data_IF_018304386048
#
_entry.id   IF_018304386048
#
_cell.length_a   1.000
_cell.length_b   1.000
_cell.length_c   1.000
_cell.angle_alpha   90.00
_cell.angle_beta   90.00
_cell.angle_gamma   90.00
#
_symmetry.space_group_name_H-M   'P 1'
#
loop_
_entity.id
_entity.type
_entity.pdbx_description
1 polymer ?
#
# COMPACT_ATOMS: atom_id res chain seq x y z
N UNK A 1 0.43 3.40 4.47
CA UNK A 1 0.42 2.12 5.20
C UNK A 1 0.18 1.06 4.63
N UNK A 2 -0.80 0.89 3.99
CA UNK A 2 -0.55 -0.84 3.59
C UNK A 2 0.15 -1.48 2.95
N UNK A 3 0.60 -0.55 2.08
CA UNK A 3 1.65 -1.39 1.30
C UNK A 3 2.91 -1.38 1.83
N UNK A 4 3.19 -0.23 3.20
CA UNK A 4 4.55 -1.46 4.20
C UNK A 4 4.30 -2.31 5.12
N UNK A 5 2.59 -2.55 5.85
CA UNK A 5 1.78 -3.70 6.46
C UNK A 5 1.96 -4.57 6.11
N UNK A 6 2.12 -4.79 4.36
CA UNK A 6 1.93 -5.96 3.46
C UNK A 6 2.94 -6.75 3.63
N UNK A 7 4.15 -5.86 3.53
CA UNK A 7 5.81 -6.58 3.38
C UNK A 7 6.66 -6.51 4.98
N UNK A 8 5.95 -6.10 5.40
CA UNK A 8 6.45 -6.47 6.94
C UNK A 8 6.61 -7.58 7.35
N UNK A 9 7.73 -7.75 8.46
CA UNK A 9 7.67 -9.29 8.59
C UNK A 9 7.05 -9.88 9.71
N UNK A 10 6.54 -8.82 10.68
CA UNK A 10 5.04 -9.29 11.55
C UNK A 10 4.23 -8.28 11.51
N UNK A 11 3.84 -8.32 10.24
CA UNK A 11 2.38 -7.71 10.06
C UNK A 11 1.22 -8.36 10.85
N UNK A 12 1.22 -9.66 11.11
CA UNK A 12 0.33 -10.35 11.45
C UNK A 12 0.29 -9.90 13.12
N UNK A 13 1.20 -9.46 13.89
CA UNK A 13 1.36 -8.77 15.02
C UNK A 13 0.71 -7.39 15.34
N UNK A 14 1.28 -7.18 13.94
CA UNK A 14 0.68 -5.20 13.86
C UNK A 14 -0.35 -5.18 13.94
N UNK A 15 -1.49 -5.58 12.86
CA UNK A 15 -2.73 -5.65 12.74
C UNK A 15 -3.49 -5.95 13.95
N UNK A 16 -3.22 -7.40 14.65
CA UNK A 16 -3.81 -7.47 15.99
C UNK A 16 -3.49 -6.11 17.24
N UNK A 17 -2.78 -5.50 17.13
CA UNK A 17 -2.62 -4.15 17.72
C UNK A 17 -3.18 -2.90 17.10
N UNK A 18 -3.90 -2.86 16.02
CA UNK A 18 -4.44 -1.85 15.31
C UNK A 18 -5.93 -1.29 15.68
N UNK A 19 -6.51 -0.40 15.68
CA UNK A 19 -7.11 0.20 16.17
C UNK A 19 -8.09 0.65 14.81
N UNK A 20 -9.10 -0.02 14.34
CA UNK A 20 -9.05 0.37 12.75
C UNK A 20 -10.24 0.76 12.88
N UNK A 21 -10.44 2.35 12.69
CA UNK A 21 -11.66 3.62 12.84
C UNK A 21 -11.98 3.93 11.46
N UNK A 22 -13.69 3.57 11.53
CA UNK A 22 -14.41 4.28 10.52
C UNK A 22 -14.28 5.56 10.06
N UNK A 23 -12.96 6.27 9.03
CA UNK A 23 -12.81 7.90 8.48
C UNK A 23 -13.75 7.65 7.55
N UNK A 24 -14.64 7.01 6.81
CA UNK A 24 -15.01 6.97 5.50
C UNK A 24 -16.22 5.93 5.66
N UNK A 25 -16.78 5.71 4.95
CA UNK A 25 -17.77 4.35 4.70
C UNK A 25 -16.97 3.55 4.05
N UNK A 26 -15.99 3.81 2.82
CA UNK A 26 -15.20 2.82 2.51
C UNK A 26 -14.11 2.54 3.08
N UNK A 27 -13.81 2.73 4.55
CA UNK A 27 -12.44 2.58 4.90
C UNK A 27 -12.80 1.03 5.84
N UNK A 28 -11.30 0.61 5.52
CA UNK A 28 -11.63 -0.93 6.31
C UNK A 28 -11.61 -0.98 7.61
N UNK A 29 -12.52 -1.70 8.29
CA UNK A 29 -12.85 -1.59 9.47
C UNK A 29 -12.50 -3.05 10.28
N UNK A 30 -12.42 -3.94 9.23
CA UNK A 30 -12.59 -5.36 9.78
C UNK A 30 -10.71 -6.14 9.86
N UNK A 31 -10.52 -6.74 10.86
CA UNK A 31 -9.49 -6.95 10.31
C UNK A 31 -8.89 -8.57 9.88
N UNK A 32 -10.14 -8.88 9.12
CA UNK A 32 -10.35 -10.26 8.18
C UNK A 32 -10.06 -9.58 7.08
N UNK A 33 -10.83 -8.50 6.72
CA UNK A 33 -10.85 -7.95 5.80
C UNK A 33 -9.38 -7.08 5.24
N UNK A 34 -8.94 -6.65 6.15
CA UNK A 34 -7.93 -6.09 5.77
C UNK A 34 -6.23 -6.91 5.38
N UNK A 35 -6.63 -8.23 6.25
CA UNK A 35 -5.46 -9.37 5.85
C UNK A 35 -5.85 -10.00 5.01
N UNK A 36 -7.34 -10.00 4.02
CA UNK A 36 -7.57 -10.16 2.57
C UNK A 36 -7.19 -9.34 1.45
N UNK A 37 -6.97 -7.59 1.73
CA UNK A 37 -6.99 -6.98 0.97
C UNK A 37 -5.53 -6.90 1.42
N UNK A 38 -4.22 -6.92 2.24
CA UNK A 38 -2.78 -7.21 2.20
C UNK A 38 -2.42 -8.27 1.42
N UNK A 39 -2.91 -9.56 1.25
CA UNK A 39 -2.81 -10.70 0.44
C UNK A 39 -2.92 -9.96 -0.98
N UNK A 40 -4.05 -9.69 -1.52
CA UNK A 40 -3.71 -8.83 -2.69
C UNK A 40 -2.80 -8.02 -2.93
N UNK A 41 -2.54 -6.66 -2.01
CA UNK A 41 -0.66 -5.63 -1.87
C UNK A 41 -0.06 -7.06 -2.33
N UNK A 42 0.92 -7.84 -1.20
CA UNK A 42 1.68 -8.88 -1.61
C UNK A 42 1.55 -9.13 -3.21
N UNK A 43 0.44 -9.82 -3.68
CA UNK A 43 0.08 -10.56 -5.12
C UNK A 43 0.84 -9.47 -6.14
N UNK A 44 0.24 -8.17 -6.03
CA UNK A 44 0.06 -7.06 -7.18
C UNK A 44 1.71 -5.89 -6.69
N UNK A 45 2.37 -6.26 -5.44
CA UNK A 45 3.28 -5.19 -5.60
C UNK A 45 3.12 -3.98 -5.25
N UNK A 46 1.61 -3.40 -5.11
CA UNK A 46 1.89 -2.24 -4.76
C UNK A 46 -0.01 -1.73 -3.77
N UNK A 47 -0.30 -0.96 -3.29
CA UNK A 47 -1.83 -0.89 -2.88
C UNK A 47 -2.23 0.26 -2.71
N UNK A 48 -3.68 -0.05 -2.85
CA UNK A 48 -4.76 1.17 -3.62
C UNK A 48 -5.64 1.27 -1.95
N UNK A 49 -5.68 2.63 -1.86
CA UNK A 49 -6.61 3.83 -1.01
C UNK A 49 -7.47 4.21 -1.60
N UNK A 50 -8.71 3.80 -2.07
CA UNK A 50 -9.96 4.46 -2.79
C UNK A 50 -10.67 5.24 -1.54
N UNK A 51 -10.70 5.73 -1.29
CA UNK A 51 -12.00 6.99 -0.77
C UNK A 51 -12.19 6.43 0.66
N UNK A 52 -11.31 5.41 1.23
CA UNK A 52 -10.97 4.90 2.73
C UNK A 52 -10.17 5.71 4.08
N UNK A 53 -9.52 7.04 3.08
CA UNK A 53 -9.22 7.62 4.52
C UNK A 53 -10.06 9.12 4.18
N UNK A 54 -10.42 9.58 2.68
CA UNK A 54 -11.52 11.06 2.67
C UNK A 54 -12.12 10.36 1.48
N UNK A 55 -13.00 11.27 1.52
CA UNK A 55 -14.22 10.20 0.04
C UNK A 55 -14.06 10.56 -1.13
N UNK A 56 -13.09 11.84 -1.05
CA UNK A 56 -13.25 12.44 -2.74
C UNK A 56 -11.61 12.21 -3.00
N UNK A 57 -10.99 11.52 -2.40
CA UNK A 57 -9.02 11.02 -2.85
C UNK A 57 -9.07 9.27 -2.76
N UNK A 58 -8.27 9.30 -3.96
CA UNK A 58 -7.80 7.95 -4.06
C UNK A 58 -6.28 7.79 -3.79
N UNK A 59 -5.45 6.90 -3.65
CA UNK A 59 -3.61 6.68 -3.55
C UNK A 59 -3.67 5.78 -4.02
N UNK A 60 -1.97 5.36 -4.57
CA UNK A 60 -1.84 4.18 -5.00
C UNK A 60 -0.21 4.35 -4.37
N UNK A 61 0.26 2.85 -3.79
CA UNK A 61 1.63 3.36 -3.09
C UNK A 61 1.98 2.14 -3.29
N UNK A 62 3.23 1.93 -3.38
CA UNK A 62 4.34 0.54 -3.93
C UNK A 62 5.00 0.99 -2.75
N UNK A 63 6.23 -0.78 -1.90
CA UNK A 63 6.25 -0.32 -1.12
C UNK A 63 8.26 -0.04 -1.50
N UNK A 64 8.87 0.63 -0.42
CA UNK A 64 10.27 0.72 -0.89
C UNK A 64 11.44 -0.25 -0.47
N UNK A 65 12.21 -1.27 -0.31
CA UNK A 65 13.00 -2.17 0.44
C UNK A 65 14.45 -1.83 0.40
N UNK A 66 14.75 -1.98 1.66
CA UNK A 66 16.14 -1.19 1.71
C UNK A 66 17.57 -2.64 1.30
N UNK A 67 18.88 -2.50 1.71
CA UNK A 67 19.85 -3.59 1.25
C UNK A 67 19.48 -5.03 2.19
N UNK A 68 18.54 -4.70 2.89
CA UNK A 68 18.67 -6.60 3.89
C UNK A 68 17.13 -6.94 3.23
N UNK A 69 16.86 -6.42 1.83
CA UNK A 69 15.51 -6.82 1.32
C UNK A 69 14.01 -6.51 2.27
N UNK A 70 13.71 -5.76 3.47
CA UNK A 70 13.02 -4.99 4.29
C UNK A 70 12.44 -4.07 4.04
N UNK A 71 11.48 -3.90 4.24
CA UNK A 71 10.59 -2.68 3.70
C UNK A 71 10.72 -1.24 4.91
N UNK A 72 10.90 -0.36 4.13
CA UNK A 72 11.71 0.49 5.25
C UNK A 72 10.70 1.85 4.89
N UNK A 73 9.93 2.33 3.48
CA UNK A 73 9.02 3.19 3.62
C UNK A 73 7.90 3.07 2.29
N UNK A 74 7.73 3.69 2.10
CA UNK A 74 6.68 3.63 0.58
C UNK A 74 6.48 4.80 -0.37
N UNK A 75 6.31 4.97 -1.91
CA UNK A 75 6.47 5.71 -2.61
C UNK A 75 4.79 5.79 -3.08
N UNK A 76 4.28 6.96 -3.21
CA UNK A 76 2.95 6.87 -4.02
C UNK A 76 2.62 8.29 -4.52
N UNK A 77 1.08 8.16 -5.05
CA UNK A 77 0.13 9.08 -5.59
C UNK A 77 -1.00 9.06 -4.95
N UNK A 78 -1.36 10.51 -4.79
CA UNK A 78 -2.63 10.80 -4.17
C UNK A 78 -3.18 11.71 -5.44
N UNK A 79 -4.58 11.28 -5.57
CA UNK A 79 -5.24 12.06 -6.52
C UNK A 79 -7.07 12.20 -6.47
N UNK A 80 -7.63 12.87 -6.72
CA UNK A 80 -8.86 13.04 -6.55
C UNK A 80 -9.91 11.78 -7.19
N UNK A 81 -10.48 11.26 -6.30
CA UNK A 81 -11.45 9.84 -6.79
C UNK A 81 -12.07 10.56 -7.86
N UNK A 82 -12.14 9.99 -9.20
CA UNK A 82 -12.61 9.74 -10.16
C UNK A 82 -13.70 8.50 -10.69
N UNK A 83 -14.76 8.60 -11.04
CA UNK A 83 -15.22 7.14 -11.41
C UNK A 83 -15.34 7.01 -12.94
N UNK A 84 -14.50 5.30 -12.78
CA UNK A 84 -13.89 4.89 -14.55
C UNK A 84 -12.29 5.20 -14.16
N UNK A 85 -11.40 6.07 -13.03
CA UNK A 85 -10.12 5.77 -13.26
C UNK A 85 -9.56 4.96 -13.55
N UNK A 86 -8.58 4.50 -15.02
CA UNK A 86 -7.52 3.32 -14.88
C UNK A 86 -6.68 3.66 -13.92
N UNK A 87 -6.28 2.62 -13.06
CA UNK A 87 -5.34 2.88 -11.75
C UNK A 87 -4.28 1.66 -12.64
N UNK A 88 -3.89 1.17 -13.27
CA UNK A 88 -3.32 0.70 -14.02
C UNK A 88 -1.99 1.03 -14.19
N UNK A 89 -1.99 2.19 -15.26
CA UNK A 89 -0.98 3.05 -15.62
C UNK A 89 -0.53 3.47 -14.72
N UNK A 90 -0.78 4.38 -13.82
CA UNK A 90 -0.09 5.07 -12.46
C UNK A 90 0.06 3.69 -11.58
N UNK A 91 -0.24 2.63 -11.42
CA UNK A 91 0.55 1.41 -10.48
C UNK A 91 1.57 0.86 -10.82
N UNK A 92 1.78 1.20 -12.53
CA UNK A 92 3.13 0.77 -13.20
C UNK A 92 4.18 1.85 -13.02
N UNK A 93 4.09 3.07 -12.74
CA UNK A 93 4.59 3.78 -12.49
C UNK A 93 5.15 3.95 -11.14
N UNK A 94 4.16 3.90 -10.38
CA UNK A 94 4.24 3.73 -8.24
C UNK A 94 5.26 2.74 -8.54
N UNK A 95 5.28 1.50 -8.80
CA UNK A 95 6.08 0.42 -8.89
C UNK A 95 7.66 0.82 -9.24
N UNK A 96 7.20 1.41 -10.78
CA UNK A 96 8.62 1.34 -11.24
C UNK A 96 9.49 2.00 -10.16
N UNK A 97 8.88 3.28 -9.85
CA UNK A 97 9.30 4.55 -9.03
C UNK A 97 9.93 3.83 -7.72
N UNK A 98 9.35 3.18 -6.92
CA UNK A 98 10.01 2.43 -5.53
C UNK A 98 11.02 1.60 -5.97
N UNK A 99 10.79 0.61 -7.27
CA UNK A 99 12.03 -0.46 -7.07
C UNK A 99 13.48 0.36 -8.09
N UNK A 100 13.25 1.44 -8.63
CA UNK A 100 14.38 2.41 -8.57
C UNK A 100 14.90 2.77 -7.70
N UNK A 101 14.23 3.34 -6.19
CA UNK A 101 14.76 4.08 -5.34
C UNK A 101 14.89 2.96 -4.59
N UNK A 102 14.27 1.67 -4.55
CA UNK A 102 14.88 0.31 -3.93
C UNK A 102 16.24 -0.09 -4.18
N UNK A 103 16.63 -0.31 -5.39
CA UNK A 103 17.69 -0.14 -5.82
C UNK A 103 18.99 0.80 -5.07
N UNK A 104 18.63 1.67 -5.43
CA UNK A 104 19.42 2.81 -4.59
C UNK A 104 19.78 2.69 -3.47
N UNK A 105 19.15 1.82 -2.66
CA UNK A 105 19.43 1.48 -1.23
C UNK A 105 20.14 0.11 -0.92
N UNK A 106 20.49 -0.26 -2.51
CA UNK A 106 21.13 -1.42 -2.30
C UNK A 106 20.35 -2.95 -2.11
N UNK A 107 18.90 -2.84 -2.51
CA UNK A 107 17.80 -3.93 -2.55
C UNK A 107 18.50 -4.44 -3.87
N UNK A 108 18.74 -5.76 -4.21
CA UNK A 108 18.84 -6.55 -4.85
C UNK A 108 18.13 -8.01 -5.50
N UNK A 109 16.54 -7.63 -5.12
CA UNK A 109 15.03 -8.75 -5.19
C UNK A 109 14.65 -8.00 -6.67
#
# INVERSE_FOLDING_TARGET
GKAILAFSPHHEELIRKLQLLPLTEHTITSKVALKSELQQVKVKGYAISCREHEEHTMAIAAPIFDYNGVVSSSIGIVSLYKEGYDVEQDAQLVKEAAYKISRLLGYQG
#
